data_IF_443682956989
#
_entry.id   IF_443682956989
#
_cell.length_a   1.000
_cell.length_b   1.000
_cell.length_c   1.000
_cell.angle_alpha   90.00
_cell.angle_beta   90.00
_cell.angle_gamma   90.00
#
_symmetry.space_group_name_H-M   'P 1'
#
loop_
_entity.id
_entity.type
_entity.pdbx_description
1 polymer ?
2 polymer ?
3 water ?
#
# COMPACT_ATOMS: atom_id res chain seq x y z
N UNK A 2 -26.24 6.28 -5.64
CA UNK A 2 -24.98 5.55 -5.53
C UNK A 2 -23.72 6.34 -5.87
N UNK A 3 -22.58 5.69 -5.62
CA UNK A 3 -21.29 6.25 -5.94
C UNK A 3 -21.22 6.18 -7.44
N UNK A 4 -21.94 5.22 -8.01
CA UNK A 4 -21.98 5.04 -9.42
C UNK A 4 -22.75 6.23 -9.98
N UNK A 5 -23.72 6.70 -9.20
CA UNK A 5 -24.50 7.88 -9.58
C UNK A 5 -23.54 9.07 -9.54
N UNK A 6 -22.91 9.24 -8.37
CA UNK A 6 -21.95 10.31 -8.16
C UNK A 6 -20.83 10.30 -9.20
N UNK A 7 -20.26 9.13 -9.47
CA UNK A 7 -19.20 9.01 -10.46
C UNK A 7 -19.70 9.48 -11.80
N UNK A 8 -20.90 9.01 -12.14
CA UNK A 8 -21.55 9.35 -13.39
C UNK A 8 -21.67 10.89 -13.45
N UNK A 9 -22.06 11.47 -12.30
CA UNK A 9 -22.26 12.91 -12.15
C UNK A 9 -20.96 13.75 -12.23
N UNK A 10 -19.92 13.34 -11.49
CA UNK A 10 -18.67 14.08 -11.50
C UNK A 10 -18.07 13.98 -12.89
N UNK A 11 -18.13 12.78 -13.45
CA UNK A 11 -17.62 12.56 -14.80
C UNK A 11 -18.26 13.54 -15.74
N UNK A 12 -19.59 13.63 -15.72
CA UNK A 12 -20.30 14.56 -16.59
C UNK A 12 -19.89 16.01 -16.37
N UNK A 13 -19.75 16.42 -15.12
CA UNK A 13 -19.34 17.78 -14.82
C UNK A 13 -17.83 18.00 -14.96
N UNK A 14 -17.08 16.90 -14.97
CA UNK A 14 -15.63 17.01 -15.05
C UNK A 14 -15.11 17.61 -13.75
N UNK A 15 -15.74 17.22 -12.65
CA UNK A 15 -15.37 17.76 -11.36
C UNK A 15 -14.39 16.90 -10.54
N UNK A 16 -13.52 16.15 -11.21
CA UNK A 16 -12.59 15.34 -10.46
C UNK A 16 -11.61 16.17 -9.65
N UNK A 17 -10.91 17.11 -10.31
CA UNK A 17 -9.93 17.99 -9.65
C UNK A 17 -10.60 18.82 -8.55
N UNK A 18 -11.79 19.33 -8.82
CA UNK A 18 -12.51 20.12 -7.85
C UNK A 18 -12.83 19.26 -6.63
N UNK A 19 -13.57 18.17 -6.85
CA UNK A 19 -13.93 17.27 -5.76
C UNK A 19 -12.72 16.82 -4.94
N UNK A 20 -11.60 16.62 -5.60
CA UNK A 20 -10.39 16.18 -4.94
C UNK A 20 -9.77 17.29 -4.10
N UNK A 21 -9.90 18.57 -4.52
CA UNK A 21 -9.37 19.65 -3.69
C UNK A 21 -10.26 19.82 -2.46
N UNK A 22 -11.55 19.56 -2.57
CA UNK A 22 -12.41 19.64 -1.40
C UNK A 22 -11.90 18.61 -0.39
N UNK A 23 -11.48 17.44 -0.88
CA UNK A 23 -10.94 16.36 -0.07
C UNK A 23 -9.60 16.80 0.53
N UNK A 24 -8.73 17.38 -0.31
CA UNK A 24 -7.42 17.87 0.10
C UNK A 24 -7.62 18.95 1.19
N UNK A 25 -8.57 19.86 0.98
CA UNK A 25 -8.80 20.94 1.92
C UNK A 25 -9.37 20.41 3.19
N UNK A 26 -10.13 19.33 3.06
CA UNK A 26 -10.77 18.72 4.21
C UNK A 26 -9.92 17.73 5.03
N UNK A 27 -8.84 17.18 4.47
CA UNK A 27 -8.02 16.24 5.23
C UNK A 27 -7.41 16.80 6.52
N UNK A 28 -7.24 15.88 7.47
CA UNK A 28 -6.66 16.15 8.76
C UNK A 28 -5.22 16.58 8.63
N UNK A 29 -4.67 17.00 9.76
CA UNK A 29 -3.31 17.48 9.85
C UNK A 29 -2.93 17.26 11.29
N UNK A 30 -1.93 16.44 11.54
CA UNK A 30 -1.51 16.17 12.92
C UNK A 30 -0.03 16.32 12.90
N UNK A 31 0.59 16.42 14.09
CA UNK A 31 2.03 16.56 14.17
C UNK A 31 2.78 15.40 13.53
N UNK A 32 4.01 15.70 13.14
CA UNK A 32 4.94 14.73 12.56
C UNK A 32 6.27 15.20 13.17
N UNK A 33 6.24 15.49 14.47
CA UNK A 33 7.40 16.01 15.18
C UNK A 33 8.61 15.09 15.17
N UNK A 34 8.39 13.82 15.47
CA UNK A 34 9.48 12.83 15.48
C UNK A 34 10.13 12.69 14.07
N UNK A 35 9.31 12.75 13.02
CA UNK A 35 9.75 12.66 11.63
C UNK A 35 10.73 13.75 11.23
N UNK A 36 10.56 14.92 11.82
CA UNK A 36 11.39 16.04 11.51
C UNK A 36 12.60 16.23 12.43
N UNK A 37 12.76 15.37 13.42
CA UNK A 37 13.94 15.45 14.28
C UNK A 37 15.12 15.44 13.33
N UNK A 38 16.11 16.30 13.57
CA UNK A 38 17.30 16.36 12.72
C UNK A 38 17.97 15.00 12.57
N UNK A 39 17.84 14.16 13.60
CA UNK A 39 18.44 12.85 13.57
C UNK A 39 17.72 11.90 12.62
N UNK A 40 16.40 12.04 12.51
CA UNK A 40 15.65 11.15 11.64
C UNK A 40 15.65 11.57 10.18
N UNK A 41 16.41 12.62 9.88
CA UNK A 41 16.49 13.13 8.52
C UNK A 41 16.82 12.11 7.44
N UNK A 42 17.86 11.32 7.67
CA UNK A 42 18.31 10.31 6.72
C UNK A 42 17.41 9.08 6.75
N UNK A 43 16.39 9.11 7.59
CA UNK A 43 15.48 7.99 7.61
C UNK A 43 14.23 8.31 6.76
N UNK A 44 14.26 9.37 5.96
CA UNK A 44 13.07 9.74 5.18
C UNK A 44 13.39 9.97 3.78
N UNK A 45 12.71 9.25 2.88
CA UNK A 45 12.96 9.44 1.46
C UNK A 45 12.55 10.79 0.92
N UNK A 46 11.37 11.26 1.33
CA UNK A 46 10.86 12.55 0.88
C UNK A 46 10.65 13.51 2.04
N UNK A 47 11.13 14.72 1.79
CA UNK A 47 11.12 15.84 2.71
C UNK A 47 9.72 16.20 3.13
N UNK A 48 8.81 16.09 2.18
CA UNK A 48 7.41 16.41 2.35
C UNK A 48 6.43 15.27 2.69
N UNK A 49 6.93 14.05 2.92
CA UNK A 49 6.01 12.96 3.27
C UNK A 49 6.48 12.28 4.54
N UNK A 50 5.74 12.51 5.61
CA UNK A 50 6.06 11.98 6.93
C UNK A 50 4.88 11.37 7.66
N UNK A 51 5.16 10.50 8.63
CA UNK A 51 4.03 9.92 9.36
C UNK A 51 3.61 10.83 10.52
N UNK A 52 2.32 10.82 10.82
CA UNK A 52 1.77 11.57 11.93
C UNK A 52 2.31 10.78 13.12
N UNK A 53 2.64 11.45 14.20
CA UNK A 53 3.18 10.79 15.38
C UNK A 53 2.15 9.87 16.00
N UNK A 54 0.91 10.28 16.06
CA UNK A 54 -0.08 9.43 16.71
C UNK A 54 -0.24 8.06 16.11
N UNK A 55 0.02 7.95 14.80
CA UNK A 55 -0.13 6.71 14.03
C UNK A 55 1.16 6.12 13.50
N UNK A 56 2.30 6.76 13.76
CA UNK A 56 3.54 6.19 13.27
C UNK A 56 3.83 4.82 13.91
N UNK A 57 4.54 3.95 13.19
CA UNK A 57 4.94 2.62 13.68
C UNK A 57 6.31 2.83 14.36
N UNK A 58 6.46 2.29 15.57
CA UNK A 58 7.71 2.39 16.31
C UNK A 58 8.50 1.09 16.28
N UNK A 59 9.78 1.15 15.91
CA UNK A 59 10.64 -0.04 15.87
C UNK A 59 10.90 -0.39 17.31
N UNK A 60 10.79 -1.65 17.65
CA UNK A 60 11.11 -2.05 19.01
C UNK A 60 12.65 -2.02 19.15
N UNK A 61 13.30 -1.04 18.50
CA UNK A 61 14.75 -0.85 18.50
C UNK A 61 14.99 -0.03 19.75
N UNK A 62 16.11 -0.27 20.42
CA UNK A 62 16.41 0.50 21.61
C UNK A 62 16.92 1.86 21.16
N UNK A 63 17.85 1.81 20.21
CA UNK A 63 18.49 3.01 19.66
C UNK A 63 17.58 4.20 19.26
N UNK A 64 16.99 4.07 18.08
CA UNK A 64 16.14 5.08 17.48
C UNK A 64 14.93 4.22 17.16
N UNK A 65 13.71 4.74 17.33
CA UNK A 65 12.55 3.90 17.00
C UNK A 65 11.80 4.41 15.77
N UNK A 66 12.45 5.27 15.00
CA UNK A 66 11.84 5.82 13.80
C UNK A 66 11.96 5.04 12.46
N UNK A 67 10.85 5.09 11.74
CA UNK A 67 10.62 4.52 10.40
C UNK A 67 9.38 5.27 9.81
N UNK A 68 9.56 5.85 8.63
CA UNK A 68 8.51 6.58 7.97
C UNK A 68 7.48 5.56 7.56
N UNK A 69 6.56 5.24 8.47
CA UNK A 69 5.51 4.25 8.22
C UNK A 69 4.35 4.59 9.13
N UNK A 70 3.14 4.32 8.66
CA UNK A 70 1.89 4.64 9.35
C UNK A 70 0.91 3.49 9.52
N UNK A 71 0.30 3.40 10.70
CA UNK A 71 -0.68 2.36 10.86
C UNK A 71 -2.06 2.88 10.55
N UNK A 72 -2.60 2.50 9.39
CA UNK A 72 -3.95 2.88 8.96
C UNK A 72 -4.88 1.84 9.61
N UNK A 73 -5.48 2.13 10.77
CA UNK A 73 -6.35 1.14 11.43
C UNK A 73 -7.75 1.48 10.98
N UNK A 74 -8.51 0.52 10.46
CA UNK A 74 -9.88 0.83 9.95
C UNK A 74 -11.04 0.17 10.73
N UNK A 75 -11.65 0.94 11.62
CA UNK A 75 -12.70 0.49 12.54
C UNK A 75 -13.79 -0.31 11.93
N UNK A 76 -14.65 0.34 11.17
CA UNK A 76 -15.75 -0.37 10.55
C UNK A 76 -15.30 -1.51 9.65
N UNK A 77 -14.43 -1.18 8.69
CA UNK A 77 -13.87 -2.16 7.75
C UNK A 77 -13.26 -3.35 8.45
N UNK A 78 -12.82 -3.15 9.68
CA UNK A 78 -12.19 -4.20 10.45
C UNK A 78 -10.86 -4.56 9.88
N UNK A 79 -10.26 -3.67 9.10
CA UNK A 79 -8.94 -3.91 8.54
C UNK A 79 -7.91 -2.78 8.81
N UNK A 80 -6.65 -3.20 9.00
CA UNK A 80 -5.48 -2.35 9.24
C UNK A 80 -4.42 -2.62 8.19
N UNK A 81 -3.77 -1.56 7.71
CA UNK A 81 -2.67 -1.64 6.77
C UNK A 81 -1.57 -0.75 7.32
N UNK A 82 -0.33 -1.09 7.01
CA UNK A 82 0.83 -0.32 7.42
C UNK A 82 1.37 0.27 6.12
N UNK A 83 1.16 1.56 5.89
CA UNK A 83 1.69 2.20 4.67
C UNK A 83 3.05 2.77 5.05
N UNK A 84 4.02 2.67 4.15
CA UNK A 84 5.37 3.17 4.40
C UNK A 84 6.02 3.58 3.03
N UNK A 85 7.15 4.27 3.07
CA UNK A 85 7.86 4.69 1.86
C UNK A 85 8.73 3.56 1.29
N UNK A 86 9.31 3.78 0.12
CA UNK A 86 10.19 2.77 -0.44
C UNK A 86 11.44 2.80 0.44
N UNK A 87 11.76 1.74 1.17
CA UNK A 87 12.96 1.79 2.00
C UNK A 87 14.20 2.35 1.32
N UNK A 88 15.01 3.04 2.12
CA UNK A 88 16.29 3.60 1.67
C UNK A 88 17.46 2.58 1.93
N UNK A 89 18.61 2.80 1.28
CA UNK A 89 19.73 1.89 1.51
C UNK A 89 19.95 1.66 3.01
N UNK A 90 19.85 2.75 3.77
CA UNK A 90 20.02 2.65 5.21
C UNK A 90 18.82 2.22 6.04
N UNK A 91 17.66 1.97 5.43
CA UNK A 91 16.49 1.61 6.21
C UNK A 91 15.77 0.29 5.90
N UNK A 92 16.38 -0.57 5.08
CA UNK A 92 15.87 -1.92 4.72
C UNK A 92 15.96 -2.83 5.94
N UNK A 93 16.94 -2.58 6.80
CA UNK A 93 17.05 -3.32 8.03
C UNK A 93 15.81 -2.95 8.84
N UNK A 94 15.51 -1.66 8.97
CA UNK A 94 14.32 -1.19 9.72
C UNK A 94 13.02 -1.72 9.13
N UNK A 95 12.88 -1.61 7.81
CA UNK A 95 11.71 -2.10 7.10
C UNK A 95 11.51 -3.56 7.45
N UNK A 96 12.54 -4.38 7.35
CA UNK A 96 12.33 -5.78 7.66
C UNK A 96 12.03 -5.98 9.15
N UNK A 97 12.64 -5.16 10.01
CA UNK A 97 12.43 -5.20 11.47
C UNK A 97 10.96 -4.93 11.74
N UNK A 98 10.40 -3.90 11.11
CA UNK A 98 8.99 -3.60 11.27
C UNK A 98 8.14 -4.77 10.81
N UNK A 99 8.49 -5.39 9.68
CA UNK A 99 7.70 -6.53 9.24
C UNK A 99 7.75 -7.64 10.31
N UNK A 100 8.91 -7.85 10.91
CA UNK A 100 9.00 -8.91 11.90
C UNK A 100 8.18 -8.58 13.14
N UNK A 101 8.41 -7.39 13.70
CA UNK A 101 7.74 -6.99 14.93
C UNK A 101 6.22 -6.82 14.82
N UNK A 102 5.78 -6.34 13.66
CA UNK A 102 4.38 -6.12 13.40
C UNK A 102 3.71 -7.40 12.98
N UNK A 103 4.52 -8.44 12.76
CA UNK A 103 3.99 -9.75 12.36
C UNK A 103 3.20 -9.75 11.03
N UNK A 104 3.65 -8.96 10.07
CA UNK A 104 3.00 -8.93 8.75
C UNK A 104 3.32 -10.23 7.99
N UNK A 105 2.43 -10.62 7.10
CA UNK A 105 2.59 -11.83 6.28
C UNK A 105 2.76 -11.46 4.81
N UNK A 106 2.23 -10.30 4.42
CA UNK A 106 2.34 -9.87 3.05
C UNK A 106 2.94 -8.50 2.90
N UNK A 107 3.55 -8.23 1.74
CA UNK A 107 4.11 -6.92 1.48
C UNK A 107 3.61 -6.60 0.08
N UNK A 108 3.02 -5.42 -0.08
CA UNK A 108 2.50 -5.01 -1.36
C UNK A 108 3.33 -3.84 -1.87
N UNK A 109 4.16 -4.11 -2.88
CA UNK A 109 5.01 -3.09 -3.46
C UNK A 109 4.32 -2.63 -4.70
N UNK A 110 3.84 -1.39 -4.68
CA UNK A 110 3.10 -0.87 -5.81
C UNK A 110 3.90 -0.02 -6.75
N UNK A 111 5.21 -0.05 -6.57
CA UNK A 111 6.15 0.71 -7.39
C UNK A 111 7.35 -0.13 -7.84
N UNK A 112 8.13 0.45 -8.73
CA UNK A 112 9.32 -0.18 -9.26
C UNK A 112 10.49 0.53 -8.66
N UNK A 113 11.58 -0.21 -8.39
CA UNK A 113 12.81 0.39 -7.81
C UNK A 113 13.35 1.65 -8.57
N UNK A 114 13.40 1.58 -9.91
CA UNK A 114 13.85 2.67 -10.78
C UNK A 114 12.64 3.07 -11.65
N UNK A 115 12.21 4.32 -11.56
CA UNK A 115 11.05 4.78 -12.36
C UNK A 115 11.43 6.09 -13.04
N UNK A 116 11.26 6.11 -14.36
CA UNK A 116 11.58 7.24 -15.22
C UNK A 116 12.94 7.88 -14.85
N UNK A 117 14.00 7.07 -14.93
CA UNK A 117 15.36 7.49 -14.63
C UNK A 117 15.71 7.80 -13.18
N UNK A 118 14.71 7.81 -12.29
CA UNK A 118 14.98 8.10 -10.89
C UNK A 118 14.73 6.89 -10.01
N UNK A 119 15.54 6.75 -8.96
CA UNK A 119 15.44 5.67 -7.97
C UNK A 119 14.25 5.99 -7.07
N UNK A 120 13.46 4.99 -6.71
CA UNK A 120 12.30 5.26 -5.89
C UNK A 120 12.28 4.36 -4.71
N UNK A 121 13.14 3.36 -4.69
CA UNK A 121 13.09 2.40 -3.63
C UNK A 121 14.28 1.46 -3.71
N UNK A 122 14.81 1.10 -2.54
CA UNK A 122 15.95 0.21 -2.48
C UNK A 122 15.52 -1.22 -2.78
N UNK A 123 16.50 -1.98 -3.25
CA UNK A 123 16.39 -3.39 -3.60
C UNK A 123 16.50 -3.96 -2.22
N UNK A 124 15.36 -3.99 -1.56
CA UNK A 124 15.33 -4.43 -0.18
C UNK A 124 15.11 -5.90 0.00
N UNK A 125 15.00 -6.65 -1.11
CA UNK A 125 14.79 -8.10 -1.02
C UNK A 125 15.70 -8.72 -2.09
N UNK A 126 16.01 -10.05 -1.99
CA UNK A 126 16.89 -10.68 -2.98
C UNK A 126 16.21 -11.12 -4.24
N UNK A 127 16.91 -10.98 -5.35
CA UNK A 127 16.39 -11.34 -6.64
C UNK A 127 16.74 -12.81 -7.01
N UNK A 128 17.81 -13.35 -6.43
CA UNK A 128 18.17 -14.73 -6.68
C UNK A 128 18.38 -15.52 -5.39
N UNK A 129 17.87 -16.75 -5.37
CA UNK A 129 17.94 -17.62 -4.19
C UNK A 129 19.31 -17.97 -3.64
N UNK A 130 20.35 -17.79 -4.45
CA UNK A 130 21.72 -18.08 -4.02
C UNK A 130 22.29 -16.90 -3.30
N UNK A 131 21.56 -15.80 -3.26
CA UNK A 131 22.06 -14.63 -2.59
C UNK A 131 21.03 -14.04 -1.63
N UNK A 132 21.03 -14.53 -0.39
CA UNK A 132 20.14 -14.04 0.67
C UNK A 132 20.75 -12.75 1.13
N UNK A 133 20.00 -11.99 1.89
CA UNK A 133 20.49 -10.73 2.38
C UNK A 133 20.50 -10.88 3.86
N UNK A 134 21.40 -10.15 4.48
CA UNK A 134 21.50 -10.11 5.93
C UNK A 134 21.56 -8.65 6.26
N UNK A 135 20.63 -8.24 7.09
CA UNK A 135 20.52 -6.87 7.56
C UNK A 135 21.18 -6.96 8.90
N UNK A 136 22.43 -6.54 8.89
CA UNK A 136 23.27 -6.62 10.06
C UNK A 136 22.78 -5.85 11.24
N UNK A 137 22.34 -4.63 10.99
CA UNK A 137 21.82 -3.80 12.07
C UNK A 137 20.65 -4.42 12.81
N UNK A 138 19.70 -4.99 12.07
CA UNK A 138 18.53 -5.50 12.73
C UNK A 138 18.55 -6.96 12.99
N UNK A 139 19.63 -7.60 12.60
CA UNK A 139 19.83 -9.03 12.83
C UNK A 139 18.80 -9.94 12.23
N UNK A 140 18.56 -9.76 10.95
CA UNK A 140 17.60 -10.58 10.23
C UNK A 140 18.20 -11.07 8.90
N UNK A 141 17.76 -12.23 8.44
CA UNK A 141 18.23 -12.75 7.16
C UNK A 141 17.00 -12.88 6.23
N UNK A 142 17.12 -12.42 4.98
CA UNK A 142 16.02 -12.52 4.00
C UNK A 142 16.44 -13.36 2.76
N UNK A 143 15.65 -14.38 2.41
CA UNK A 143 15.99 -15.23 1.28
C UNK A 143 14.86 -15.48 0.30
N UNK A 144 15.16 -15.49 -0.99
CA UNK A 144 14.14 -15.74 -2.01
C UNK A 144 13.92 -17.24 -2.15
N UNK A 145 12.72 -17.71 -1.87
CA UNK A 145 12.40 -19.13 -2.00
C UNK A 145 11.78 -19.46 -3.36
N UNK A 146 11.05 -18.51 -3.94
CA UNK A 146 10.38 -18.70 -5.22
C UNK A 146 9.66 -17.45 -5.74
N UNK A 147 9.46 -17.35 -7.05
CA UNK A 147 8.75 -16.22 -7.64
C UNK A 147 7.70 -16.74 -8.62
N UNK A 148 6.79 -15.84 -8.99
CA UNK A 148 5.72 -16.14 -9.94
C UNK A 148 5.45 -14.86 -10.72
N UNK A 149 6.25 -14.70 -11.76
CA UNK A 149 6.23 -13.57 -12.65
C UNK A 149 5.11 -13.57 -13.65
N UNK A 150 4.38 -12.45 -13.68
CA UNK A 150 3.30 -12.28 -14.62
C UNK A 150 3.58 -11.00 -15.42
N UNK A 151 2.72 -10.78 -16.41
CA UNK A 151 2.73 -9.60 -17.28
C UNK A 151 3.09 -8.32 -16.56
N UNK A 152 2.24 -7.99 -15.60
CA UNK A 152 2.35 -6.75 -14.90
C UNK A 152 2.65 -6.83 -13.39
N UNK A 153 2.53 -8.02 -12.80
CA UNK A 153 2.84 -8.23 -11.36
C UNK A 153 3.64 -9.51 -11.06
N UNK A 154 4.16 -9.66 -9.85
CA UNK A 154 4.92 -10.85 -9.45
C UNK A 154 4.71 -11.15 -7.95
N UNK A 155 4.53 -12.43 -7.59
CA UNK A 155 4.37 -12.83 -6.19
C UNK A 155 5.63 -13.60 -5.86
N UNK A 156 6.24 -13.28 -4.73
CA UNK A 156 7.45 -13.99 -4.33
C UNK A 156 7.20 -14.50 -2.95
N UNK A 157 7.78 -15.64 -2.66
CA UNK A 157 7.69 -16.21 -1.35
C UNK A 157 9.12 -16.07 -0.79
N UNK A 158 9.30 -15.13 0.13
CA UNK A 158 10.60 -14.88 0.75
C UNK A 158 10.56 -15.55 2.12
N UNK A 159 11.73 -15.79 2.70
CA UNK A 159 11.81 -16.37 4.03
C UNK A 159 12.61 -15.40 4.83
N UNK A 160 12.05 -14.95 5.94
CA UNK A 160 12.76 -14.02 6.83
C UNK A 160 13.05 -14.74 8.14
N UNK A 161 14.27 -14.58 8.62
CA UNK A 161 14.66 -15.18 9.84
C UNK A 161 15.23 -14.21 10.85
N UNK A 162 14.88 -14.45 12.10
CA UNK A 162 15.37 -13.65 13.21
C UNK A 162 16.63 -14.39 13.53
N UNK A 163 17.76 -13.82 13.13
CA UNK A 163 19.03 -14.47 13.39
C UNK A 163 19.15 -14.66 14.89
N UNK A 164 18.59 -13.72 15.64
CA UNK A 164 18.65 -13.76 17.09
C UNK A 164 17.98 -14.97 17.73
N UNK A 165 16.95 -15.50 17.09
CA UNK A 165 16.26 -16.62 17.66
C UNK A 165 16.16 -17.79 16.69
N UNK A 166 16.75 -17.61 15.51
CA UNK A 166 16.72 -18.60 14.43
C UNK A 166 15.29 -18.94 14.06
N UNK A 167 14.36 -18.09 14.46
CA UNK A 167 12.98 -18.30 14.13
C UNK A 167 12.80 -17.79 12.71
N UNK A 168 11.91 -18.43 11.99
CA UNK A 168 11.82 -18.13 10.59
C UNK A 168 10.34 -17.92 10.17
N UNK A 169 10.16 -17.16 9.08
CA UNK A 169 8.84 -16.84 8.53
C UNK A 169 8.81 -16.64 7.02
N UNK A 170 7.65 -16.93 6.44
CA UNK A 170 7.35 -16.85 5.03
C UNK A 170 6.63 -15.56 4.74
N UNK A 171 7.22 -14.70 3.92
CA UNK A 171 6.58 -13.43 3.62
C UNK A 171 6.22 -13.43 2.15
N UNK A 172 4.93 -13.29 1.86
CA UNK A 172 4.49 -13.22 0.48
C UNK A 172 4.70 -11.76 0.09
N UNK A 173 5.21 -11.56 -1.12
CA UNK A 173 5.54 -10.26 -1.65
C UNK A 173 4.75 -10.06 -2.91
N UNK A 174 3.92 -9.03 -2.97
CA UNK A 174 3.15 -8.79 -4.18
C UNK A 174 3.68 -7.57 -4.86
N UNK A 175 4.33 -7.79 -5.97
CA UNK A 175 4.93 -6.67 -6.62
C UNK A 175 4.18 -6.29 -7.89
N UNK A 176 3.58 -5.10 -7.84
CA UNK A 176 2.84 -4.52 -8.95
C UNK A 176 3.85 -3.71 -9.72
N UNK A 177 4.21 -4.15 -10.92
CA UNK A 177 5.23 -3.42 -11.68
C UNK A 177 4.70 -2.45 -12.76
N UNK A 178 3.40 -2.45 -13.02
CA UNK A 178 2.92 -1.59 -14.09
C UNK A 178 1.95 -0.50 -13.66
N UNK A 179 2.33 0.24 -12.62
CA UNK A 179 1.54 1.34 -12.08
C UNK A 179 2.52 2.49 -11.91
N UNK A 180 2.51 3.46 -12.82
CA UNK A 180 3.39 4.61 -12.78
C UNK A 180 3.18 5.55 -11.61
N UNK A 181 4.26 6.25 -11.27
CA UNK A 181 4.28 7.23 -10.20
C UNK A 181 3.34 8.34 -10.67
N UNK A 182 2.38 8.69 -9.84
CA UNK A 182 1.40 9.73 -10.17
C UNK A 182 0.55 9.27 -11.33
N UNK A 183 0.36 7.96 -11.39
CA UNK A 183 -0.40 7.34 -12.46
C UNK A 183 -1.41 6.36 -11.94
N UNK A 184 -2.15 5.74 -12.85
CA UNK A 184 -3.19 4.78 -12.48
C UNK A 184 -2.92 3.37 -13.04
N UNK A 185 -3.56 2.35 -12.44
CA UNK A 185 -3.35 0.99 -12.92
C UNK A 185 -3.93 0.93 -14.33
N UNK A 186 -3.51 -0.05 -15.12
CA UNK A 186 -3.97 -0.20 -16.51
C UNK A 186 -5.46 -0.21 -16.73
N UNK A 187 -6.20 -0.72 -15.77
CA UNK A 187 -7.63 -0.77 -15.89
C UNK A 187 -8.14 -1.39 -14.62
N UNK A 188 -9.43 -1.21 -14.34
CA UNK A 188 -10.05 -1.79 -13.15
C UNK A 188 -9.80 -3.30 -13.09
N UNK A 189 -9.78 -3.96 -14.25
CA UNK A 189 -9.51 -5.40 -14.37
C UNK A 189 -8.16 -5.78 -13.73
N UNK A 190 -7.07 -5.21 -14.25
CA UNK A 190 -5.71 -5.45 -13.73
C UNK A 190 -5.59 -5.22 -12.22
N UNK A 191 -6.17 -4.13 -11.74
CA UNK A 191 -6.11 -3.76 -10.31
C UNK A 191 -6.84 -4.76 -9.42
N UNK A 192 -8.10 -4.95 -9.78
CA UNK A 192 -8.99 -5.85 -9.11
C UNK A 192 -8.44 -7.27 -9.15
N UNK A 193 -7.82 -7.62 -10.26
CA UNK A 193 -7.22 -8.94 -10.39
C UNK A 193 -6.02 -9.01 -9.37
N UNK A 194 -5.24 -7.93 -9.28
CA UNK A 194 -4.10 -7.93 -8.35
C UNK A 194 -4.55 -7.98 -6.87
N UNK A 195 -5.53 -7.16 -6.48
CA UNK A 195 -6.05 -7.09 -5.08
C UNK A 195 -6.47 -8.48 -4.62
N UNK A 196 -7.30 -9.08 -5.45
CA UNK A 196 -7.85 -10.37 -5.19
C UNK A 196 -6.78 -11.44 -5.05
N UNK A 197 -5.67 -11.29 -5.77
CA UNK A 197 -4.57 -12.27 -5.61
C UNK A 197 -4.09 -12.12 -4.18
N UNK A 198 -3.85 -10.86 -3.78
CA UNK A 198 -3.38 -10.55 -2.41
C UNK A 198 -4.36 -11.06 -1.38
N UNK A 199 -5.65 -10.84 -1.66
CA UNK A 199 -6.73 -11.27 -0.80
C UNK A 199 -6.70 -12.77 -0.59
N UNK A 200 -6.62 -13.54 -1.68
CA UNK A 200 -6.58 -15.00 -1.56
C UNK A 200 -5.33 -15.53 -0.87
N UNK A 201 -4.22 -14.83 -0.99
CA UNK A 201 -3.01 -15.30 -0.38
C UNK A 201 -3.23 -15.54 1.08
N UNK A 202 -4.28 -14.95 1.63
CA UNK A 202 -4.53 -15.07 3.05
C UNK A 202 -3.75 -13.97 3.78
N UNK A 203 -3.04 -13.16 2.99
CA UNK A 203 -2.25 -12.06 3.53
C UNK A 203 -3.03 -10.94 4.23
N UNK A 204 -4.19 -10.56 3.71
CA UNK A 204 -4.97 -9.50 4.33
C UNK A 204 -5.79 -10.06 5.49
N UNK A 205 -5.38 -11.21 5.99
CA UNK A 205 -6.12 -11.86 7.03
C UNK A 205 -5.80 -11.52 8.47
N UNK A 206 -6.85 -11.19 9.24
CA UNK A 206 -6.94 -10.81 10.63
C UNK A 206 -6.11 -11.60 11.62
N UNK A 207 -5.68 -12.78 11.19
CA UNK A 207 -4.89 -13.66 12.05
C UNK A 207 -3.45 -13.27 11.94
N UNK A 208 -3.12 -12.29 11.12
CA UNK A 208 -1.73 -11.83 10.99
C UNK A 208 -1.60 -10.35 11.35
N UNK A 209 -0.36 -9.87 11.42
CA UNK A 209 -0.18 -8.46 11.70
C UNK A 209 -0.64 -7.74 10.46
N UNK A 210 -0.55 -6.40 10.39
CA UNK A 210 -0.98 -5.65 9.20
C UNK A 210 -0.15 -5.87 7.92
N UNK A 211 -0.85 -5.88 6.79
CA UNK A 211 -0.16 -6.02 5.53
C UNK A 211 0.59 -4.69 5.44
N UNK A 212 1.83 -4.75 4.97
CA UNK A 212 2.65 -3.55 4.78
C UNK A 212 2.47 -3.18 3.31
N UNK A 213 1.93 -2.00 3.03
CA UNK A 213 1.75 -1.59 1.65
C UNK A 213 2.67 -0.42 1.46
N UNK A 214 3.39 -0.39 0.34
CA UNK A 214 4.26 0.74 0.04
C UNK A 214 4.31 1.03 -1.47
N UNK A 215 4.83 2.21 -1.81
CA UNK A 215 5.02 2.69 -3.18
C UNK A 215 6.30 3.49 -2.96
N UNK A 216 6.56 4.58 -3.68
CA UNK A 216 7.78 5.32 -3.37
C UNK A 216 7.63 6.09 -2.03
N UNK A 217 6.49 6.79 -1.85
CA UNK A 217 6.26 7.57 -0.65
C UNK A 217 5.30 6.88 0.27
N UNK A 218 4.62 5.86 -0.23
CA UNK A 218 3.65 5.20 0.63
C UNK A 218 2.33 5.98 0.80
N UNK A 219 1.96 6.82 -0.19
CA UNK A 219 0.68 7.59 -0.19
C UNK A 219 -0.21 7.60 -1.42
N UNK A 220 0.37 7.66 -2.62
CA UNK A 220 -0.44 7.74 -3.83
C UNK A 220 -1.04 6.43 -4.22
N UNK A 221 -0.23 5.57 -4.83
CA UNK A 221 -0.64 4.24 -5.25
C UNK A 221 -1.06 3.44 -4.04
N UNK A 222 -0.42 3.70 -2.89
CA UNK A 222 -0.75 3.05 -1.62
C UNK A 222 -2.17 3.45 -1.10
N UNK A 223 -2.49 4.73 -1.16
CA UNK A 223 -3.80 5.19 -0.72
C UNK A 223 -4.90 4.59 -1.61
N UNK A 224 -4.59 4.58 -2.91
CA UNK A 224 -5.48 4.05 -3.96
C UNK A 224 -5.70 2.57 -3.72
N UNK A 225 -4.64 1.78 -3.58
CA UNK A 225 -4.76 0.35 -3.28
C UNK A 225 -5.71 0.11 -2.08
N UNK A 226 -5.39 0.74 -0.94
CA UNK A 226 -6.12 0.64 0.31
C UNK A 226 -7.50 1.25 0.30
N UNK A 227 -7.67 2.32 -0.46
CA UNK A 227 -9.00 2.91 -0.53
C UNK A 227 -9.98 1.87 -1.15
N UNK A 228 -9.64 1.39 -2.34
CA UNK A 228 -10.47 0.46 -3.07
C UNK A 228 -10.77 -0.80 -2.24
N UNK A 229 -9.78 -1.32 -1.55
CA UNK A 229 -9.98 -2.53 -0.76
C UNK A 229 -10.87 -2.29 0.46
N UNK A 230 -10.61 -1.23 1.23
CA UNK A 230 -11.46 -0.96 2.38
C UNK A 230 -12.91 -0.73 1.97
N UNK A 231 -13.16 0.03 0.91
CA UNK A 231 -14.53 0.27 0.45
C UNK A 231 -15.25 -1.04 0.11
N UNK A 232 -14.57 -1.97 -0.55
CA UNK A 232 -15.20 -3.25 -0.91
C UNK A 232 -15.49 -4.07 0.36
N UNK A 233 -14.66 -3.89 1.37
CA UNK A 233 -14.77 -4.55 2.68
C UNK A 233 -16.10 -4.16 3.31
N UNK A 234 -16.27 -2.86 3.48
CA UNK A 234 -17.49 -2.24 4.02
C UNK A 234 -18.72 -2.67 3.25
N UNK A 235 -18.70 -2.49 1.93
CA UNK A 235 -19.82 -2.90 1.11
C UNK A 235 -20.24 -4.30 1.45
N UNK A 236 -19.29 -5.15 1.78
CA UNK A 236 -19.61 -6.50 2.16
C UNK A 236 -20.12 -6.56 3.58
N UNK A 237 -19.40 -5.89 4.46
CA UNK A 237 -19.72 -5.86 5.88
C UNK A 237 -21.13 -5.36 6.02
N UNK A 238 -21.61 -4.65 5.01
CA UNK A 238 -22.97 -4.20 5.10
C UNK A 238 -23.72 -4.65 3.85
N UNK A 239 -23.16 -5.63 3.11
CA UNK A 239 -23.68 -6.13 1.81
C UNK A 239 -24.97 -5.39 1.38
N UNK A 240 -24.81 -4.05 1.40
CA UNK A 240 -25.79 -2.99 1.11
C UNK A 240 -24.75 -1.93 0.74
N UNK A 241 -24.08 -2.16 -0.41
CA UNK A 241 -23.02 -1.35 -1.01
C UNK A 241 -23.34 0.15 -1.05
N UNK A 242 -24.61 0.42 -1.35
CA UNK A 242 -25.18 1.75 -1.50
C UNK A 242 -24.68 2.74 -0.48
N UNK A 243 -24.61 2.31 0.76
CA UNK A 243 -24.23 3.22 1.82
C UNK A 243 -22.76 3.48 1.90
N UNK A 244 -21.98 3.24 0.85
CA UNK A 244 -20.55 3.51 0.99
C UNK A 244 -20.05 4.81 0.35
N UNK A 245 -19.62 5.73 1.21
CA UNK A 245 -19.09 7.00 0.76
C UNK A 245 -17.58 6.82 0.73
N UNK A 246 -17.03 6.86 -0.48
CA UNK A 246 -15.61 6.72 -0.70
C UNK A 246 -14.86 7.93 -0.19
N UNK A 247 -15.31 9.13 -0.55
CA UNK A 247 -14.67 10.36 -0.12
C UNK A 247 -14.54 10.33 1.38
N UNK A 248 -15.56 9.82 2.06
CA UNK A 248 -15.51 9.76 3.50
C UNK A 248 -14.54 8.66 3.94
N UNK A 249 -14.52 7.53 3.22
CA UNK A 249 -13.58 6.47 3.61
C UNK A 249 -12.20 7.06 3.52
N UNK A 250 -11.96 7.77 2.42
CA UNK A 250 -10.68 8.39 2.16
C UNK A 250 -10.34 9.36 3.28
N UNK A 251 -11.29 10.19 3.71
CA UNK A 251 -11.03 11.17 4.76
C UNK A 251 -10.73 10.49 6.06
N UNK A 252 -11.39 9.35 6.32
CA UNK A 252 -11.10 8.61 7.54
C UNK A 252 -9.65 8.08 7.41
N UNK A 253 -9.29 7.56 6.24
CA UNK A 253 -7.94 7.07 6.03
C UNK A 253 -6.88 8.19 6.15
N UNK A 254 -7.14 9.41 5.67
CA UNK A 254 -6.13 10.47 5.77
C UNK A 254 -5.92 10.99 7.23
N UNK A 255 -6.51 10.30 8.20
CA UNK A 255 -6.34 10.65 9.59
C UNK A 255 -5.18 9.90 10.19
N UNK A 256 -4.80 8.83 9.50
CA UNK A 256 -3.74 7.97 9.96
C UNK A 256 -2.46 8.24 9.25
N UNK A 257 -2.56 8.65 8.00
CA UNK A 257 -1.37 8.98 7.20
C UNK A 257 -1.83 9.99 6.17
N UNK A 258 -0.93 10.90 5.82
CA UNK A 258 -1.22 11.96 4.90
C UNK A 258 -1.16 11.75 3.39
N UNK A 259 -2.02 12.44 2.66
CA UNK A 259 -1.96 12.39 1.21
C UNK A 259 -2.39 11.12 0.55
N UNK A 260 -3.06 10.25 1.31
CA UNK A 260 -3.53 9.01 0.75
C UNK A 260 -4.39 9.40 -0.42
N UNK A 261 -3.86 9.14 -1.62
CA UNK A 261 -4.42 9.46 -2.93
C UNK A 261 -3.92 10.88 -3.29
N UNK A 262 -3.02 10.85 -4.29
CA UNK A 262 -2.25 11.98 -4.80
C UNK A 262 -2.73 12.71 -6.00
N UNK A 263 -3.69 12.16 -6.70
CA UNK A 263 -4.15 12.81 -7.91
C UNK A 263 -5.64 12.65 -8.07
N UNK A 264 -6.24 13.56 -8.85
CA UNK A 264 -7.69 13.50 -9.08
C UNK A 264 -8.01 12.23 -9.84
N UNK A 265 -7.21 11.91 -10.85
CA UNK A 265 -7.44 10.70 -11.62
C UNK A 265 -7.32 9.41 -10.78
N UNK A 266 -6.37 9.38 -9.83
CA UNK A 266 -6.25 8.24 -8.90
C UNK A 266 -7.56 8.18 -8.09
N UNK A 267 -8.17 9.34 -7.84
CA UNK A 267 -9.43 9.40 -7.11
C UNK A 267 -10.49 8.85 -8.04
N UNK A 268 -10.50 9.31 -9.29
CA UNK A 268 -11.49 8.80 -10.24
C UNK A 268 -11.34 7.30 -10.42
N UNK A 269 -10.09 6.85 -10.43
CA UNK A 269 -9.80 5.44 -10.62
C UNK A 269 -10.38 4.63 -9.49
N UNK A 270 -10.16 5.11 -8.26
CA UNK A 270 -10.66 4.44 -7.08
C UNK A 270 -12.16 4.12 -7.20
N UNK A 271 -12.92 5.03 -7.81
CA UNK A 271 -14.35 4.85 -8.01
C UNK A 271 -14.64 3.70 -8.95
N UNK A 272 -14.01 3.76 -10.13
CA UNK A 272 -14.12 2.73 -11.18
C UNK A 272 -13.83 1.39 -10.59
N UNK A 273 -12.69 1.31 -9.92
CA UNK A 273 -12.32 0.06 -9.27
C UNK A 273 -13.36 -0.45 -8.22
N UNK A 274 -13.82 0.42 -7.33
CA UNK A 274 -14.80 0.05 -6.31
C UNK A 274 -16.14 -0.35 -6.94
N UNK A 275 -16.57 0.45 -7.90
CA UNK A 275 -17.82 0.19 -8.60
C UNK A 275 -17.68 -1.21 -9.23
N UNK A 276 -16.73 -1.41 -10.16
CA UNK A 276 -16.51 -2.76 -10.72
C UNK A 276 -16.48 -3.91 -9.71
N UNK A 277 -15.72 -3.70 -8.63
CA UNK A 277 -15.58 -4.70 -7.58
C UNK A 277 -16.87 -5.26 -7.01
N UNK A 278 -17.76 -4.35 -6.63
CA UNK A 278 -19.04 -4.70 -6.07
C UNK A 278 -19.75 -5.69 -6.96
N UNK A 279 -19.57 -5.59 -8.28
CA UNK A 279 -20.22 -6.56 -9.17
C UNK A 279 -19.99 -7.97 -8.63
N UNK A 280 -18.76 -8.21 -8.19
CA UNK A 280 -18.34 -9.49 -7.63
C UNK A 280 -18.86 -9.74 -6.21
N UNK A 281 -18.72 -8.72 -5.37
CA UNK A 281 -19.15 -8.77 -3.97
C UNK A 281 -20.65 -8.94 -3.93
N UNK A 282 -21.32 -8.14 -4.74
CA UNK A 282 -22.77 -8.20 -4.82
C UNK A 282 -23.22 -9.58 -5.31
N UNK A 283 -22.28 -10.38 -5.82
CA UNK A 283 -22.63 -11.72 -6.28
C UNK A 283 -22.02 -12.29 -7.54
N UNK A 284 -21.88 -11.47 -8.58
CA UNK A 284 -21.34 -11.95 -9.85
C UNK A 284 -20.06 -12.72 -9.72
N UNK A 285 -20.15 -13.96 -10.16
CA UNK A 285 -19.00 -14.84 -10.15
C UNK A 285 -18.10 -14.53 -11.37
N UNK A 286 -18.59 -14.86 -12.57
CA UNK A 286 -17.86 -14.61 -13.81
C UNK A 286 -16.82 -13.47 -13.74
N UNK A 287 -17.26 -12.30 -13.29
CA UNK A 287 -16.42 -11.10 -13.19
C UNK A 287 -14.96 -11.31 -12.79
N UNK A 288 -14.74 -12.10 -11.75
CA UNK A 288 -13.39 -12.35 -11.27
C UNK A 288 -12.54 -12.95 -12.40
N UNK A 289 -13.06 -14.04 -12.93
CA UNK A 289 -12.47 -14.83 -14.01
C UNK A 289 -12.22 -13.93 -15.23
N UNK A 290 -13.13 -12.97 -15.43
CA UNK A 290 -13.06 -11.98 -16.51
C UNK A 290 -11.91 -11.00 -16.27
N UNK A 291 -11.77 -10.55 -15.01
CA UNK A 291 -10.69 -9.62 -14.68
C UNK A 291 -9.43 -10.32 -15.06
N UNK A 292 -9.29 -11.58 -14.69
CA UNK A 292 -8.05 -12.28 -15.03
C UNK A 292 -7.75 -12.21 -16.50
N UNK A 293 -8.75 -12.46 -17.32
CA UNK A 293 -8.56 -12.38 -18.78
C UNK A 293 -8.16 -10.96 -19.18
N UNK A 294 -8.99 -10.01 -18.80
CA UNK A 294 -8.78 -8.60 -19.07
C UNK A 294 -7.41 -8.09 -18.63
N UNK A 295 -6.95 -8.58 -17.49
CA UNK A 295 -5.65 -8.21 -16.94
C UNK A 295 -4.46 -8.72 -17.77
N UNK A 296 -4.76 -9.53 -18.79
CA UNK A 296 -3.74 -10.11 -19.67
C UNK A 296 -2.53 -10.55 -18.87
N UNK A 297 -2.74 -11.31 -17.80
CA UNK A 297 -1.62 -11.72 -16.99
C UNK A 297 -0.66 -12.74 -17.63
N UNK A 298 -0.50 -12.60 -18.95
CA UNK A 298 0.39 -13.39 -19.79
C UNK A 298 0.79 -12.66 -21.07
N UNK B 1 16.47 20.79 -4.40
CA UNK B 1 15.34 20.50 -5.29
C UNK B 1 14.99 18.88 -4.97
N UNK B 2 15.55 17.91 -5.75
CA UNK B 2 15.36 16.35 -5.58
C UNK B 2 14.32 15.84 -4.49
N UNK B 3 14.68 16.11 -3.23
CA UNK B 3 13.94 15.74 -1.97
C UNK B 3 12.42 15.53 -2.14
N UNK B 4 11.57 16.21 -2.88
CA UNK B 4 10.10 16.21 -2.89
C UNK B 4 9.32 15.26 -3.79
N UNK B 5 8.17 14.84 -3.28
CA UNK B 5 7.28 13.91 -3.95
C UNK B 5 5.94 14.56 -4.33
N UNK B 6 5.43 15.41 -3.46
CA UNK B 6 4.13 16.06 -3.67
C UNK B 6 4.11 16.99 -4.85
N UNK B 7 3.10 16.98 -5.58
#
# INVERSE_FOLDING_TARGET
>A
MEMEKEFEQIDKSGSWAAIYQDIRHEASDFPCRVAKLPKNKNRNRYRDVSPFDHSRIKLHQEDNDYINASLIKMEEAQRSYILTQGPLPNTCGHFWEMVWEQKSRGVVMLNRVMEKGSLKCAQYWPQKEEKEMIFEDTNLKLTLISEDIKTYYTVRQLELENLTTQETREILHFHYTTWPDFGVPESPASFLNFLFKVRESGSLSPEHGPVVVHSSAGIGRSGTFCLADTCLLLMDKRKDPSSVDIKKVLLEMRKFRMGLIQTADQLRFSYLAVIEGAKFIMGDSSVQDQWKELSHEDLEPPPEHIPPPPRPPKRILEPHN
>B
DADEYLX
#
